data_IF_522992422154
#
_entry.id   IF_522992422154
#
_cell.length_a   1.000
_cell.length_b   1.000
_cell.length_c   1.000
_cell.angle_alpha   90.00
_cell.angle_beta   90.00
_cell.angle_gamma   90.00
#
_symmetry.space_group_name_H-M   'P 1'
#
loop_
_entity.id
_entity.type
_entity.pdbx_description
1 polymer ?
#
# COMPACT_ATOMS: atom_id res chain seq x y z
N UNK A 1 1.48 12.88 -22.62
CA UNK A 1 1.19 13.64 -21.15
C UNK A 1 0.33 12.30 -20.45
N UNK A 2 0.41 11.38 -19.34
CA UNK A 2 -0.61 11.13 -18.81
C UNK A 2 0.26 11.16 -17.27
N UNK A 3 -0.03 12.76 -16.78
CA UNK A 3 -1.19 12.45 -16.03
C UNK A 3 -1.11 12.20 -14.44
N UNK A 4 -0.42 12.48 -13.88
CA UNK A 4 -0.75 12.94 -12.28
C UNK A 4 -1.07 13.69 -12.20
N UNK A 5 -2.54 13.80 -12.10
CA UNK A 5 -3.56 14.60 -12.04
C UNK A 5 -4.05 14.81 -10.63
N UNK A 6 -4.56 16.05 -10.23
CA UNK A 6 -5.23 16.19 -8.62
C UNK A 6 -5.96 14.64 -8.76
N UNK A 7 -6.22 13.95 -8.03
CA UNK A 7 -7.78 13.34 -7.92
C UNK A 7 -8.47 13.49 -6.48
N UNK A 8 -9.68 13.66 -7.17
CA UNK A 8 -10.48 14.06 -6.22
C UNK A 8 -10.90 12.74 -5.05
N UNK A 9 -10.72 11.46 -5.71
CA UNK A 9 -11.24 10.28 -5.77
C UNK A 9 -9.96 9.17 -5.12
N UNK A 10 -9.77 8.56 -4.46
CA UNK A 10 -9.08 7.05 -4.05
C UNK A 10 -8.59 6.58 -5.48
N UNK A 11 -7.72 5.73 -5.06
CA UNK A 11 -7.39 4.46 -6.17
C UNK A 11 -6.16 4.71 -6.96
N UNK A 12 -6.06 3.33 -7.66
CA UNK A 12 -4.78 3.71 -8.36
C UNK A 12 -5.05 4.38 -9.98
N UNK A 13 -3.96 4.94 -10.43
CA UNK A 13 -4.74 5.57 -11.48
C UNK A 13 -4.14 4.33 -12.46
N UNK A 14 -4.99 3.53 -13.18
CA UNK A 14 -5.07 2.77 -14.38
C UNK A 14 -4.15 3.04 -15.30
N UNK A 15 -4.30 4.33 -16.38
CA UNK A 15 -3.82 5.06 -16.98
C UNK A 15 -1.76 5.17 -16.90
N UNK A 16 -1.81 5.53 -15.41
CA UNK A 16 -0.25 5.45 -15.04
C UNK A 16 0.11 3.98 -15.22
N UNK A 17 -0.36 3.23 -14.85
CA UNK A 17 0.42 2.13 -14.87
C UNK A 17 0.21 1.22 -15.99
N UNK A 18 -0.61 1.31 -17.02
CA UNK A 18 -0.76 1.12 -18.43
C UNK A 18 0.13 1.80 -19.67
N UNK A 19 1.11 2.74 -19.00
CA UNK A 19 2.15 3.46 -19.58
C UNK A 19 3.42 2.87 -19.87
N UNK A 20 3.78 3.20 -21.32
CA UNK A 20 5.12 2.65 -21.47
C UNK A 20 6.31 2.54 -20.67
N UNK A 21 6.04 4.08 -19.91
CA UNK A 21 7.07 4.67 -19.38
C UNK A 21 7.54 3.55 -18.09
N UNK A 22 5.94 2.90 -17.55
CA UNK A 22 5.74 2.24 -16.27
C UNK A 22 5.65 0.99 -16.44
N UNK A 23 5.65 0.22 -17.74
CA UNK A 23 5.83 -1.13 -18.36
C UNK A 23 7.40 -1.41 -18.46
N UNK A 24 7.90 -0.30 -18.41
CA UNK A 24 9.36 -0.39 -18.95
C UNK A 24 9.87 -0.23 -17.38
N UNK A 25 10.02 0.33 -16.58
CA UNK A 25 9.86 0.53 -14.75
C UNK A 25 9.62 -1.04 -14.35
N UNK A 26 8.53 -1.85 -14.75
CA UNK A 26 8.28 -3.20 -14.35
C UNK A 26 9.34 -4.14 -14.72
N UNK A 27 10.31 -3.42 -15.84
CA UNK A 27 11.12 -5.03 -16.14
C UNK A 27 12.32 -5.46 -14.95
N UNK A 28 12.65 -3.80 -14.34
CA UNK A 28 13.75 -4.37 -13.30
C UNK A 28 13.05 -5.17 -12.43
N UNK A 29 11.39 -5.02 -11.98
CA UNK A 29 11.02 -5.53 -10.85
C UNK A 29 10.46 -7.00 -11.35
N UNK A 30 10.33 -7.36 -12.41
CA UNK A 30 10.00 -8.61 -13.08
C UNK A 30 11.08 -9.38 -12.64
N UNK A 31 12.80 -9.09 -13.36
CA UNK A 31 13.91 -9.87 -13.43
C UNK A 31 14.12 -9.80 -11.96
N UNK A 32 14.37 -8.82 -10.97
CA UNK A 32 14.27 -9.38 -9.40
C UNK A 32 13.72 -10.25 -8.83
N UNK A 33 12.12 -10.21 -8.91
CA UNK A 33 11.02 -11.33 -8.88
C UNK A 33 11.51 -12.84 -9.55
N UNK A 34 11.38 -12.86 -10.81
CA UNK A 34 12.58 -13.94 -11.21
C UNK A 34 13.54 -14.34 -10.34
N UNK A 35 14.57 -13.90 -9.64
CA UNK A 35 15.66 -14.15 -9.13
C UNK A 35 16.07 -14.43 -7.90
N UNK A 36 14.72 -13.62 -7.04
CA UNK A 36 14.49 -13.84 -5.72
C UNK A 36 13.34 -14.56 -5.15
N UNK A 37 12.58 -14.81 -5.64
CA UNK A 37 11.15 -15.21 -5.89
C UNK A 37 10.72 -17.09 -6.71
N UNK A 38 12.30 -17.37 -8.09
CA UNK A 38 12.05 -18.03 -8.55
C UNK A 38 11.07 -19.76 -8.55
N UNK A 39 10.89 -20.08 -6.90
CA UNK A 39 9.98 -21.43 -6.98
C UNK A 39 8.54 -20.60 -6.56
N UNK A 40 8.19 -19.72 -6.55
CA UNK A 40 6.78 -18.93 -5.97
C UNK A 40 6.26 -18.30 -7.66
N UNK A 41 7.06 -17.92 -8.47
CA UNK A 41 6.56 -16.99 -9.60
C UNK A 41 7.00 -17.71 -10.92
N UNK A 42 7.73 -19.49 -10.61
CA UNK A 42 8.43 -20.23 -11.86
C UNK A 42 6.70 -20.44 -13.16
N UNK A 43 5.66 -20.68 -12.03
CA UNK A 43 4.64 -20.48 -12.99
C UNK A 43 3.79 -19.68 -13.38
N UNK A 44 3.95 -18.86 -13.31
CA UNK A 44 3.53 -17.46 -13.26
C UNK A 44 3.70 -17.02 -14.91
N UNK A 45 2.51 -16.56 -15.38
CA UNK A 45 2.89 -15.89 -16.91
C UNK A 45 3.25 -14.36 -16.48
N UNK A 46 4.68 -14.10 -15.82
CA UNK A 46 5.15 -12.83 -15.42
C UNK A 46 5.11 -12.22 -16.97
N UNK A 47 4.30 -11.01 -17.33
CA UNK A 47 4.95 -9.62 -18.37
C UNK A 47 4.33 -8.43 -17.14
N UNK A 48 5.36 -7.56 -17.58
CA UNK A 48 4.88 -6.12 -17.28
C UNK A 48 3.74 -5.58 -17.10
N UNK A 49 2.60 -6.06 -17.93
CA UNK A 49 1.17 -5.84 -17.91
C UNK A 49 0.56 -6.80 -17.08
N UNK A 50 1.15 -7.94 -16.80
CA UNK A 50 0.18 -8.68 -15.86
C UNK A 50 0.93 -8.35 -14.09
N UNK A 51 1.97 -8.03 -13.90
CA UNK A 51 2.94 -7.05 -13.00
C UNK A 51 2.10 -5.89 -12.90
N UNK A 52 1.69 -4.83 -13.62
CA UNK A 52 0.66 -3.70 -13.66
C UNK A 52 -0.22 -4.11 -13.31
N UNK A 53 -1.12 -4.77 -13.98
CA UNK A 53 -2.41 -5.04 -13.25
C UNK A 53 -2.67 -5.46 -12.08
N UNK A 54 -1.87 -6.39 -11.81
CA UNK A 54 -1.46 -6.93 -9.98
C UNK A 54 -1.33 -6.04 -9.27
N UNK A 55 -0.46 -4.95 -8.95
CA UNK A 55 -0.09 -4.01 -8.79
C UNK A 55 -0.98 -3.07 -8.81
N UNK A 56 -1.79 -2.79 -9.51
CA UNK A 56 -3.15 -1.97 -9.49
C UNK A 56 -4.46 -2.38 -8.48
N UNK A 57 -4.67 -3.69 -8.68
CA UNK A 57 -5.40 -4.61 -8.12
C UNK A 57 -5.41 -4.95 -6.40
N UNK A 58 -3.74 -4.97 -5.78
CA UNK A 58 -3.28 -4.57 -4.86
C UNK A 58 -3.44 -3.55 -4.42
N UNK A 59 -2.87 -2.49 -5.08
CA UNK A 59 -3.26 -1.12 -4.66
C UNK A 59 -4.63 -0.43 -4.58
N UNK A 60 -5.57 -1.12 -5.29
CA UNK A 60 -7.18 -0.76 -4.47
C UNK A 60 -7.27 -1.51 -3.72
N UNK A 61 -6.98 -2.72 -3.01
CA UNK A 61 -7.71 -3.07 -2.04
C UNK A 61 -6.67 -2.87 -0.67
N UNK A 62 -5.67 -2.47 -0.88
CA UNK A 62 -4.72 -2.25 -0.06
C UNK A 62 -5.48 -0.64 0.48
N UNK A 63 -6.03 0.67 -0.38
CA UNK A 63 -6.36 1.73 0.34
C UNK A 63 -7.84 1.26 1.23
N UNK A 64 -8.90 0.30 0.49
CA UNK A 64 -9.68 -0.05 1.16
C UNK A 64 -9.95 -0.50 2.81
N UNK A 65 -9.05 -1.28 3.12
CA UNK A 65 -9.07 -1.63 4.25
C UNK A 65 -7.03 -2.03 4.98
N UNK A 66 -6.52 -1.20 4.44
CA UNK A 66 -5.21 -1.60 4.81
C UNK A 66 -4.52 0.53 4.67
N UNK A 67 -2.87 0.74 5.15
CA UNK A 67 -2.58 1.49 5.51
C UNK A 67 -0.98 1.69 4.61
N UNK A 68 -0.83 0.88 3.76
CA UNK A 68 0.12 0.27 3.49
C UNK A 68 0.56 1.72 2.46
N UNK A 69 1.62 2.33 2.85
CA UNK A 69 1.96 3.59 1.77
C UNK A 69 2.23 3.53 0.33
N UNK A 70 1.27 4.17 -0.69
CA UNK A 70 1.08 4.07 -1.85
C UNK A 70 2.61 4.33 -2.35
N UNK A 71 3.77 5.32 -1.85
CA UNK A 71 5.46 5.22 -2.15
C UNK A 71 5.66 3.78 -2.37
N UNK A 72 5.28 2.43 -1.68
CA UNK A 72 6.23 1.83 -1.63
C UNK A 72 5.07 0.57 -3.01
N UNK A 73 4.02 0.47 -3.35
CA UNK A 73 3.53 0.28 -4.62
C UNK A 73 4.10 1.02 -5.74
N UNK A 74 5.11 2.42 -5.63
CA UNK A 74 5.63 3.23 -6.81
C UNK A 74 6.97 3.08 -6.74
N UNK A 75 7.33 2.30 -5.65
CA UNK A 75 9.10 2.15 -5.79
C UNK A 75 9.48 0.97 -6.57
N UNK A 76 9.86 1.18 -8.17
CA UNK A 76 10.21 0.34 -9.03
C UNK A 76 11.71 -0.43 -9.01
N UNK A 77 12.34 0.15 -8.13
CA UNK A 77 14.26 0.30 -8.25
C UNK A 77 13.99 -1.42 -7.77
N UNK A 78 15.45 -1.86 -8.31
CA UNK A 78 15.36 -3.14 -7.81
C UNK A 78 15.63 -3.95 -6.35
N UNK A 79 15.23 -4.65 -5.57
CA UNK A 79 14.53 -4.93 -4.24
C UNK A 79 14.10 -3.45 -3.64
N UNK A 80 13.41 -2.86 -4.55
CA UNK A 80 12.26 -1.28 -3.72
C UNK A 80 11.19 -2.46 -3.26
N UNK A 81 10.25 -1.20 -2.79
CA UNK A 81 8.93 -1.69 -2.07
C UNK A 81 7.89 -2.38 -2.75
N UNK A 82 8.39 -1.96 -4.15
CA UNK A 82 6.80 -2.99 -4.99
C UNK A 82 7.34 -4.22 -5.13
N UNK A 83 9.18 -4.72 -5.39
CA UNK A 83 9.24 -6.08 -5.34
C UNK A 83 8.88 -6.59 -4.01
N UNK A 84 9.12 -6.40 -3.09
CA UNK A 84 8.50 -6.93 -2.14
C UNK A 84 7.41 -7.39 -1.59
N UNK A 85 6.23 -6.32 -2.06
CA UNK A 85 4.83 -6.59 -1.95
C UNK A 85 4.41 -7.55 -2.73
N UNK A 86 4.86 -7.48 -4.09
CA UNK A 86 5.13 -8.88 -5.19
C UNK A 86 5.51 -9.90 -4.86
N UNK A 87 6.64 -10.22 -4.01
CA UNK A 87 7.29 -11.39 -3.94
C UNK A 87 6.49 -11.88 -2.66
N UNK A 88 6.14 -10.90 -1.21
CA UNK A 88 5.18 -11.77 -0.62
C UNK A 88 3.68 -12.28 -1.33
N UNK A 89 3.08 -11.29 -1.73
CA UNK A 89 1.47 -11.57 -2.90
C UNK A 89 1.82 -12.98 -3.46
N UNK A 90 2.73 -13.53 -4.45
CA UNK A 90 3.45 -14.30 -5.17
C UNK A 90 3.77 -15.52 -3.93
N UNK A 91 4.15 -15.34 -2.94
CA UNK A 91 4.66 -16.65 -2.15
C UNK A 91 3.39 -17.03 -1.51
N UNK A 92 2.35 -16.10 -0.85
CA UNK A 92 1.76 -16.18 -0.12
C UNK A 92 0.37 -17.11 -0.47
N UNK A 93 -0.01 -16.47 -2.49
CA UNK A 93 -0.49 -17.09 -3.30
C UNK A 93 0.05 -18.83 -3.72
N UNK A 94 1.14 -19.17 -3.42
CA UNK A 94 1.92 -20.15 -4.38
C UNK A 94 1.64 -21.13 -2.71
N UNK A 95 1.88 -21.04 -1.51
CA UNK A 95 2.14 -21.65 -0.45
C UNK A 95 0.39 -21.87 0.22
N UNK A 96 -1.07 -21.18 -0.98
CA UNK A 96 -2.06 -21.68 -0.02
C UNK A 96 -2.85 -21.88 -1.58
N UNK A 97 -1.94 -22.29 -2.90
CA UNK A 97 -2.56 -23.02 -4.00
C UNK A 97 -3.40 -22.06 -4.55
N UNK A 98 -3.34 -20.48 -4.57
CA UNK A 98 -4.38 -19.87 -5.55
C UNK A 98 -3.94 -19.70 -7.15
N UNK A 99 -5.06 -19.72 -7.72
CA UNK A 99 -4.63 -20.17 -8.93
C UNK A 99 -4.55 -18.38 -9.72
N UNK A 100 -5.90 -17.64 -8.95
CA UNK A 100 -5.52 -15.91 -9.14
C UNK A 100 -5.26 -15.45 -7.82
N UNK A 101 -5.51 -14.32 -7.80
CA UNK A 101 -5.51 -13.11 -6.54
C UNK A 101 -6.97 -13.30 -6.85
N UNK A 102 -7.38 -13.73 -5.46
CA UNK A 102 -9.10 -13.31 -5.39
C UNK A 102 -9.11 -12.51 -4.31
N UNK A 103 -9.40 -10.89 -4.97
CA UNK A 103 -9.49 -9.98 -3.49
C UNK A 103 -10.82 -9.62 -3.63
N UNK A 104 -11.58 -9.60 -2.54
CA UNK A 104 -13.15 -9.45 -2.69
C UNK A 104 -13.33 -7.49 -2.78
N UNK A 105 -14.50 -7.26 -3.67
CA UNK A 105 -14.69 -6.76 -3.84
C UNK A 105 -15.81 -5.29 -2.64
N UNK A 106 -16.03 -6.13 -2.06
CA UNK A 106 -17.06 -6.02 -0.93
C UNK A 106 -16.74 -6.67 0.77
N UNK A 107 -17.58 -5.91 1.25
CA UNK A 107 -17.16 -5.67 2.70
C UNK A 107 -17.66 -6.60 3.68
N UNK A 108 -18.30 -7.95 3.11
CA UNK A 108 -18.96 -9.16 4.14
C UNK A 108 -17.63 -9.83 4.42
N UNK A 109 -17.82 -10.45 5.68
CA UNK A 109 -17.07 -10.94 6.68
C UNK A 109 -16.88 -11.75 5.87
N UNK A 110 -16.36 -12.87 5.06
CA UNK A 110 -15.92 -14.37 4.22
C UNK A 110 -14.70 -14.63 4.85
N UNK A 111 -14.57 -15.88 5.31
CA UNK A 111 -13.21 -16.62 5.03
C UNK A 111 -11.93 -16.53 4.32
N UNK A 112 -12.72 -15.70 2.85
CA UNK A 112 -12.02 -15.67 2.28
C UNK A 112 -11.25 -13.92 2.13
N UNK A 113 -12.51 -13.47 2.65
CA UNK A 113 -11.42 -12.11 3.32
C UNK A 113 -10.68 -11.99 4.26
N UNK A 114 -10.73 -12.89 5.07
CA UNK A 114 -9.69 -12.95 6.52
C UNK A 114 -8.14 -13.64 5.62
N UNK A 115 -8.24 -14.70 4.41
CA UNK A 115 -6.85 -15.02 4.13
C UNK A 115 -6.12 -13.91 2.84
N UNK A 116 -7.25 -12.82 2.72
CA UNK A 116 -6.68 -11.77 2.05
C UNK A 116 -5.77 -10.60 3.12
N UNK A 117 -6.72 -10.63 3.80
CA UNK A 117 -6.30 -9.65 5.75
C UNK A 117 -4.76 -10.00 5.41
N UNK A 118 -4.42 -11.60 5.80
CA UNK A 118 -3.47 -12.63 6.17
C UNK A 118 -2.24 -12.30 5.23
N UNK A 119 -2.69 -12.05 3.66
CA UNK A 119 -1.38 -11.81 2.75
C UNK A 119 -1.32 -10.83 3.14
N UNK A 120 -1.76 -9.44 3.33
CA UNK A 120 -1.22 -7.79 3.27
C UNK A 120 -0.73 -7.43 4.43
N UNK A 121 -0.75 -8.82 5.71
CA UNK A 121 -0.12 -8.67 6.59
C UNK A 121 1.33 -9.36 6.88
N UNK A 122 1.27 -9.98 5.87
CA UNK A 122 2.75 -10.38 5.62
C UNK A 122 3.05 -9.83 4.46
N UNK A 123 2.99 -8.73 3.69
CA UNK A 123 3.20 -8.05 2.89
C UNK A 123 3.89 -6.79 3.74
N UNK A 124 3.05 -6.29 4.31
CA UNK A 124 3.41 -5.40 5.53
C UNK A 124 4.75 -5.08 6.64
N UNK A 125 4.49 -7.33 7.07
CA UNK A 125 5.41 -7.66 7.80
C UNK A 125 6.90 -7.50 6.81
N UNK A 126 6.81 -7.68 5.40
CA UNK A 126 7.85 -7.51 5.31
C UNK A 126 8.49 -6.69 4.56
N UNK A 127 7.73 -5.06 4.47
CA UNK A 127 8.19 -4.14 4.24
C UNK A 127 8.84 -3.18 5.73
N UNK A 128 8.36 -3.84 6.77
CA UNK A 128 8.84 -3.20 7.70
C UNK A 128 10.40 -3.97 7.88
N UNK A 129 10.40 -4.84 8.05
CA UNK A 129 11.82 -5.92 7.98
C UNK A 129 12.47 -5.31 6.85
N UNK A 130 12.47 -4.68 5.97
CA UNK A 130 13.43 -4.13 4.97
C UNK A 130 13.51 -2.79 5.11
N UNK A 131 12.93 -2.27 6.42
CA UNK A 131 12.57 -0.65 6.63
C UNK A 131 12.01 0.18 5.58
N UNK A 132 11.51 -0.04 5.24
CA UNK A 132 10.73 0.59 3.80
C UNK A 132 9.28 1.22 4.05
N UNK A 133 8.79 0.09 5.64
CA UNK A 133 7.43 0.98 6.04
C UNK A 133 8.04 0.95 7.34
N UNK A 134 7.37 2.04 8.47
CA UNK A 134 7.19 2.40 9.76
C UNK A 134 6.11 2.42 10.24
N UNK A 135 5.96 1.52 11.45
CA UNK A 135 4.83 2.00 12.05
C UNK A 135 4.33 3.21 12.72
N UNK A 136 3.22 3.93 12.23
CA UNK A 136 2.91 5.57 12.40
C UNK A 136 3.20 5.35 14.27
N UNK A 137 4.06 6.58 14.56
CA UNK A 137 4.08 6.96 15.85
C UNK A 137 3.44 8.09 16.14
N UNK A 138 1.96 8.28 16.39
CA UNK A 138 1.06 9.42 16.54
C UNK A 138 0.72 9.86 17.49
N UNK A 139 0.88 11.70 17.19
CA UNK A 139 0.71 12.29 18.99
C UNK A 139 -0.61 13.00 18.40
N UNK A 140 -1.69 13.31 19.09
CA UNK A 140 -2.83 14.02 19.31
C UNK A 140 -3.08 14.59 19.46
N UNK A 141 -3.38 15.81 19.14
CA UNK A 141 -3.67 17.17 20.04
C UNK A 141 -4.76 17.39 20.70
N UNK A 142 -4.25 17.86 21.70
CA UNK A 142 -5.29 18.21 22.98
C UNK A 142 -6.92 18.60 22.65
N UNK A 143 -6.60 19.52 21.50
CA UNK A 143 -8.18 20.52 21.09
C UNK A 143 -8.73 19.55 20.43
N UNK A 144 -8.81 18.63 20.38
CA UNK A 144 -9.75 17.60 19.37
C UNK A 144 -10.59 16.39 20.30
N UNK A 145 -11.78 17.24 20.13
CA UNK A 145 -12.70 16.17 20.53
C UNK A 145 -12.42 14.94 20.81
N UNK A 146 -12.74 14.70 22.37
CA UNK A 146 -12.49 13.14 22.82
C UNK A 146 -13.19 12.42 22.72
N UNK A 147 -14.52 12.55 22.21
CA UNK A 147 -15.19 11.10 21.16
C UNK A 147 -14.30 10.41 19.79
N UNK A 148 -14.14 11.83 19.28
CA UNK A 148 -12.99 11.71 18.19
C UNK A 148 -11.37 10.75 18.61
N UNK A 149 -10.57 11.63 19.45
CA UNK A 149 -10.04 11.23 20.33
C UNK A 149 -9.77 9.44 20.64
N UNK A 150 -11.00 8.87 21.56
CA UNK A 150 -11.46 7.55 21.32
C UNK A 150 -10.94 6.83 20.04
N UNK A 151 -11.85 7.37 19.43
CA UNK A 151 -12.40 6.61 18.18
C UNK A 151 -10.77 6.36 17.18
N UNK A 152 -9.65 7.50 17.38
CA UNK A 152 -8.30 7.63 16.79
C UNK A 152 -7.80 6.77 17.53
N UNK A 153 -7.49 6.56 18.55
CA UNK A 153 -7.01 5.79 19.34
C UNK A 153 -6.94 4.20 19.33
N UNK A 154 -8.45 4.04 19.22
CA UNK A 154 -8.33 2.76 18.29
C UNK A 154 -8.24 2.46 17.08
N UNK A 155 -8.54 2.81 16.39
CA UNK A 155 -7.64 3.23 14.96
C UNK A 155 -6.39 2.59 14.64
N UNK A 156 -5.36 3.74 15.50
CA UNK A 156 -4.15 3.24 15.58
C UNK A 156 -3.77 2.21 16.35
N UNK A 157 -4.29 1.86 17.53
CA UNK A 157 -3.56 0.83 18.12
C UNK A 157 -4.38 -0.60 17.51
N UNK A 158 -5.12 -1.02 16.00
CA UNK A 158 -6.05 -1.97 15.35
C UNK A 158 -5.01 -2.09 14.03
N UNK A 159 -4.08 -0.60 13.57
CA UNK A 159 -3.15 -0.54 12.59
C UNK A 159 -1.77 -0.98 13.28
N UNK A 160 -1.53 -1.15 14.53
CA UNK A 160 0.16 -1.62 15.35
C UNK A 160 0.63 -0.15 15.02
N UNK A 161 -0.57 1.07 14.97
CA UNK A 161 0.53 2.08 15.36
C UNK A 161 0.46 2.62 17.01
N UNK A 162 1.74 2.98 17.58
CA UNK A 162 2.11 4.35 18.90
C UNK A 162 0.93 5.25 18.75
N UNK A 163 0.80 5.56 20.10
CA UNK A 163 0.46 6.68 20.31
C UNK A 163 1.36 7.05 20.99
N UNK A 164 1.57 8.94 21.26
CA UNK A 164 2.78 9.67 22.21
C UNK A 164 2.00 10.75 23.04
N UNK A 165 2.74 11.11 23.55
CA UNK A 165 2.34 12.33 24.75
C UNK A 165 2.89 13.30 23.96
N UNK A 166 4.36 13.70 23.35
CA UNK A 166 4.92 14.98 22.58
C UNK A 166 5.25 14.64 21.32
N UNK A 167 4.96 15.73 20.56
CA UNK A 167 4.99 16.14 19.21
C UNK A 167 6.63 15.88 18.52
N UNK A 168 7.38 16.11 19.37
CA UNK A 168 8.96 15.47 19.46
C UNK A 168 8.69 14.40 18.85
N UNK A 169 8.45 13.32 19.82
CA UNK A 169 8.46 11.95 19.56
C UNK A 169 7.55 11.49 18.41
N UNK A 170 6.79 12.16 17.82
CA UNK A 170 5.68 11.52 16.62
C UNK A 170 6.16 11.78 14.99
N UNK A 171 6.11 10.48 14.50
CA UNK A 171 6.06 10.62 12.91
C UNK A 171 5.03 11.29 12.51
N UNK A 172 3.81 11.42 13.03
CA UNK A 172 2.61 12.43 12.40
C UNK A 172 2.14 12.81 13.73
N UNK A 173 1.25 13.89 13.57
CA UNK A 173 0.58 14.74 14.30
C UNK A 173 -0.99 15.21 13.94
N UNK A 174 -2.09 14.83 14.75
CA UNK A 174 -3.12 15.02 14.30
C UNK A 174 -3.47 16.22 14.67
N UNK A 175 -4.21 17.02 13.32
CA UNK A 175 -4.64 18.27 14.15
C UNK A 175 -6.29 18.34 14.39
N UNK A 176 -7.11 19.31 14.64
CA UNK A 176 -8.78 19.07 14.75
C UNK A 176 -8.99 19.39 13.22
N UNK A 177 -10.01 19.67 12.79
CA UNK A 177 -10.72 19.71 12.09
C UNK A 177 -10.57 21.27 11.67
N UNK A 178 -9.61 21.72 9.91
CA UNK A 178 -9.72 22.93 9.81
C UNK A 178 -10.88 22.81 8.71
N UNK A 179 -11.09 24.05 8.22
CA UNK A 179 -12.24 24.34 7.24
C UNK A 179 -11.55 24.49 5.94
N UNK A 180 -11.71 23.35 5.30
CA UNK A 180 -10.17 23.24 4.18
C UNK A 180 -11.26 24.11 2.98
N UNK A 181 -10.45 24.89 2.77
CA UNK A 181 -10.74 25.91 1.26
C UNK A 181 -10.72 24.77 -0.19
N UNK A 182 -11.27 24.69 -0.79
CA UNK A 182 -11.08 23.73 -1.61
C UNK A 182 -9.94 23.69 -2.35
N UNK A 183 -9.09 24.71 -2.64
CA UNK A 183 -7.55 25.41 -2.95
C UNK A 183 -6.84 24.88 -2.56
N UNK A 184 -7.11 24.41 -0.74
CA UNK A 184 -5.92 23.87 0.10
C UNK A 184 -5.52 22.67 0.11
N UNK A 185 -6.14 21.87 -0.81
CA UNK A 185 -5.74 20.47 -0.65
C UNK A 185 -4.46 20.17 -1.46
N UNK A 186 -3.48 20.44 -0.67
CA UNK A 186 -2.08 19.73 -1.06
C UNK A 186 -1.84 18.68 -0.53
N UNK A 187 -1.35 18.20 -2.12
CA UNK A 187 -1.25 17.08 -2.61
C UNK A 187 0.03 16.21 -2.68
N UNK A 188 0.75 15.25 -2.64
CA UNK A 188 1.96 14.59 -2.86
C UNK A 188 1.85 14.65 -3.70
N UNK A 189 3.00 15.12 -4.69
CA UNK A 189 3.31 14.89 -6.35
C UNK A 189 4.75 14.16 -6.02
N UNK A 190 4.62 12.86 -6.37
CA UNK A 190 5.57 11.95 -6.64
C UNK A 190 6.24 12.37 -7.91
N UNK A 191 7.75 12.79 -7.91
CA UNK A 191 8.44 13.09 -8.86
C UNK A 191 8.93 11.99 -9.36
N UNK A 192 8.79 11.06 -10.14
CA UNK A 192 9.34 10.16 -11.04
C UNK A 192 10.69 9.90 -11.53
N UNK A 193 11.55 8.93 -10.20
CA UNK A 193 12.75 9.00 -10.10
C UNK A 193 13.34 7.67 -10.49
#
# INVERSE_FOLDING_TARGET
>A
MLSIGPKMDGGPNIKYFEASETLAALEGVKQWLQKNGKKYVQNEPLTNKSLAATTVQLMQFQEDFFGIPVKCFLDFKPGGGLCHILLAAYRFKSEHGWRRFELPSGKNASSKLERVFEMYQNMEKALIGMKMYTLPIVYIRPDIDKAVVIKLKDIIRRRGGQVVDSEESASHIIYGSVDPLKEEYGRPVIKKR
#
